data_IF_244000188098
#
_entry.id   IF_244000188098
#
_cell.length_a   1.000
_cell.length_b   1.000
_cell.length_c   1.000
_cell.angle_alpha   90.00
_cell.angle_beta   90.00
_cell.angle_gamma   90.00
#
_symmetry.space_group_name_H-M   'P 1'
#
loop_
_entity.id
_entity.type
_entity.pdbx_description
1 polymer ?
#
# COMPACT_ATOMS: atom_id res chain seq x y z
N UNK A 1 46.35 1.70 54.82
CA UNK A 1 45.43 1.27 53.49
C UNK A 1 44.70 2.33 53.16
N UNK A 2 44.95 3.06 52.12
CA UNK A 2 43.67 4.13 51.57
C UNK A 2 43.27 3.73 50.20
N UNK A 3 41.50 2.62 50.38
CA UNK A 3 41.16 1.83 49.29
C UNK A 3 40.58 3.47 48.36
N UNK A 4 40.49 3.60 47.83
CA UNK A 4 40.03 4.72 46.84
C UNK A 4 38.56 3.82 46.26
N UNK A 5 37.43 4.65 46.78
CA UNK A 5 36.57 4.62 46.17
C UNK A 5 35.89 5.34 44.85
N UNK A 6 35.86 5.29 43.68
CA UNK A 6 35.16 6.10 42.37
C UNK A 6 34.06 5.28 42.52
N UNK A 7 32.59 5.67 42.67
CA UNK A 7 31.68 5.42 42.33
C UNK A 7 30.91 6.47 41.84
N UNK A 8 30.50 6.33 40.55
CA UNK A 8 29.77 6.69 39.44
C UNK A 8 27.83 7.04 40.02
N UNK A 9 27.63 7.98 40.12
CA UNK A 9 26.13 7.93 40.08
C UNK A 9 25.63 9.31 39.12
N UNK A 10 25.79 8.69 37.91
CA UNK A 10 25.14 8.97 36.65
C UNK A 10 24.21 7.74 36.29
N UNK A 11 22.75 7.88 37.20
CA UNK A 11 22.10 6.75 36.73
C UNK A 11 20.40 7.64 37.10
N UNK A 12 20.06 8.85 36.34
CA UNK A 12 18.56 9.23 36.29
C UNK A 12 18.89 9.66 35.20
N UNK A 13 18.45 9.33 33.78
CA UNK A 13 17.32 8.76 33.51
C UNK A 13 17.28 7.75 32.23
N UNK A 14 17.50 6.57 32.54
CA UNK A 14 16.94 6.19 31.56
C UNK A 14 15.38 5.72 31.17
N UNK A 15 15.14 7.01 31.01
CA UNK A 15 13.62 7.42 30.44
C UNK A 15 13.90 5.86 28.73
N UNK A 16 13.78 5.04 28.96
CA UNK A 16 13.03 3.98 28.16
C UNK A 16 12.22 4.73 27.61
N UNK A 17 12.53 5.30 26.24
CA UNK A 17 11.88 5.68 25.20
C UNK A 17 11.12 4.64 24.93
N UNK A 18 10.41 4.07 25.23
CA UNK A 18 9.27 3.22 24.74
C UNK A 18 8.25 3.93 23.80
N UNK A 19 8.70 4.58 22.84
CA UNK A 19 8.04 4.88 21.52
C UNK A 19 9.04 4.12 20.29
N UNK A 20 8.58 3.00 20.76
CA UNK A 20 8.82 1.99 19.78
C UNK A 20 7.67 2.31 18.92
N UNK A 21 8.32 3.07 17.75
CA UNK A 21 7.80 3.37 16.51
C UNK A 21 6.25 2.30 16.33
N UNK A 22 5.43 2.32 16.58
CA UNK A 22 4.33 1.88 15.90
C UNK A 22 4.19 1.92 14.47
N UNK A 23 5.27 1.33 13.70
CA UNK A 23 5.17 1.54 12.29
C UNK A 23 3.47 1.34 12.03
N UNK A 24 2.83 2.07 11.29
CA UNK A 24 1.50 1.63 10.76
C UNK A 24 1.58 0.05 9.48
N UNK A 25 0.69 -0.93 9.86
CA UNK A 25 0.84 -1.82 9.30
C UNK A 25 0.76 -1.50 7.81
N UNK A 26 0.09 -0.72 7.57
CA UNK A 26 -0.29 -0.18 5.51
C UNK A 26 0.76 0.42 5.50
N UNK A 27 1.92 1.31 6.32
CA UNK A 27 3.01 1.93 5.57
C UNK A 27 3.70 1.44 5.27
N UNK A 28 3.94 -0.19 6.60
CA UNK A 28 5.03 -1.30 6.07
C UNK A 28 4.77 -2.06 5.13
N UNK A 29 3.55 -1.92 4.76
CA UNK A 29 3.22 -3.24 3.59
C UNK A 29 3.22 -2.60 1.95
N UNK A 30 2.70 -1.03 2.13
CA UNK A 30 2.77 -0.25 1.26
C UNK A 30 4.49 -0.29 1.06
N UNK A 31 5.50 0.09 2.07
CA UNK A 31 6.97 -0.13 1.62
C UNK A 31 7.32 -1.01 1.16
N UNK A 32 7.50 -2.63 1.47
CA UNK A 32 7.46 -3.94 0.99
C UNK A 32 7.03 -3.95 -0.17
N UNK A 33 5.37 -4.32 -0.70
CA UNK A 33 5.05 -4.00 -1.98
C UNK A 33 6.38 -3.09 -2.90
N UNK A 34 5.90 -2.15 -2.69
CA UNK A 34 6.95 -1.09 -3.46
C UNK A 34 8.45 -1.46 -3.99
N UNK A 35 8.92 -1.88 -3.11
CA UNK A 35 10.30 -2.08 -2.96
C UNK A 35 10.07 -3.80 -4.04
N UNK A 36 9.54 -4.50 -3.67
CA UNK A 36 9.53 -5.36 -4.90
C UNK A 36 8.87 -5.16 -6.50
N UNK A 37 7.79 -4.48 -5.93
CA UNK A 37 7.22 -3.73 -7.05
C UNK A 37 8.39 -2.60 -8.42
N UNK A 38 8.84 -1.90 -7.78
CA UNK A 38 9.97 -0.97 -8.59
C UNK A 38 10.97 -1.43 -8.34
N UNK A 39 11.80 -1.73 -6.92
CA UNK A 39 12.94 -1.97 -6.44
C UNK A 39 13.34 -0.53 -7.11
N UNK A 40 14.52 -1.01 -7.66
CA UNK A 40 15.85 0.64 -8.31
C UNK A 40 15.45 0.53 -9.31
N UNK A 41 14.12 0.06 -10.16
CA UNK A 41 13.85 0.54 -11.38
C UNK A 41 13.27 1.97 -11.61
N UNK A 42 13.44 2.89 -12.87
CA UNK A 42 12.84 4.35 -13.01
C UNK A 42 11.98 3.82 -14.04
N UNK A 43 11.68 2.78 -14.12
CA UNK A 43 10.96 2.62 -15.76
C UNK A 43 9.40 1.82 -15.09
N UNK A 44 8.41 1.79 -15.79
CA UNK A 44 7.23 0.96 -15.39
C UNK A 44 6.64 1.30 -16.88
N UNK A 45 5.65 -0.17 -17.04
CA UNK A 45 5.19 -0.63 -18.30
C UNK A 45 3.52 -0.36 -17.76
N UNK A 46 2.84 -0.06 -18.96
CA UNK A 46 0.59 -0.16 -18.60
C UNK A 46 0.79 -1.33 -19.50
N UNK A 47 -0.07 -1.94 -19.20
CA UNK A 47 -0.87 -2.51 -20.46
C UNK A 47 -2.35 -2.50 -20.08
N UNK A 48 -3.26 -2.28 -21.03
CA UNK A 48 -4.40 -1.96 -21.56
C UNK A 48 -4.93 -2.77 -21.06
N UNK A 49 -6.43 -2.53 -20.06
CA UNK A 49 -7.50 -4.10 -19.07
C UNK A 49 -7.63 -4.81 -20.32
N UNK A 50 -7.88 -4.35 -21.37
CA UNK A 50 -8.37 -5.51 -22.43
C UNK A 50 -8.06 -6.58 -22.75
N UNK A 51 -6.98 -6.62 -22.64
CA UNK A 51 -5.59 -8.13 -22.40
C UNK A 51 -5.89 -8.50 -20.79
N UNK A 52 -6.53 -7.46 -20.13
CA UNK A 52 -6.13 -8.56 -18.18
C UNK A 52 -8.30 -9.18 -17.48
N UNK A 53 -8.02 -10.01 -17.08
CA UNK A 53 -9.62 -11.04 -16.89
C UNK A 53 -9.72 -10.78 -15.62
N UNK A 54 -10.37 -10.98 -14.79
CA UNK A 54 -10.92 -10.75 -13.35
C UNK A 54 -10.06 -10.70 -12.45
N UNK A 55 -8.89 -11.92 -12.64
CA UNK A 55 -8.11 -12.55 -11.88
C UNK A 55 -6.66 -11.44 -11.91
N UNK A 56 -6.67 -10.65 -12.73
CA UNK A 56 -5.81 -10.17 -13.28
C UNK A 56 -4.50 -10.58 -13.97
N UNK A 57 -5.04 -11.69 -14.56
CA UNK A 57 -4.06 -12.36 -15.70
C UNK A 57 -3.93 -11.87 -16.94
N UNK A 58 -2.60 -11.45 -17.30
CA UNK A 58 -2.33 -11.01 -18.66
C UNK A 58 -2.47 -12.20 -19.81
N UNK A 59 -3.19 -11.53 -20.87
CA UNK A 59 -2.68 -12.31 -21.72
C UNK A 59 -1.62 -12.16 -22.74
N UNK A 60 -1.44 -13.34 -23.11
CA UNK A 60 -0.04 -13.19 -23.99
C UNK A 60 0.30 -12.75 -25.20
N UNK A 61 -0.65 -11.78 -25.63
CA UNK A 61 -0.86 -10.90 -26.89
C UNK A 61 -1.10 -10.01 -26.17
N UNK A 62 -0.81 -9.47 -25.02
CA UNK A 62 -0.78 -8.20 -23.80
C UNK A 62 0.85 -6.72 -24.66
N UNK A 63 0.83 -5.92 -25.13
CA UNK A 63 1.82 -5.34 -25.28
C UNK A 63 1.52 -4.38 -24.06
N UNK A 64 3.26 -4.16 -23.35
CA UNK A 64 3.27 -3.35 -22.30
C UNK A 64 3.97 -2.21 -23.21
N UNK A 65 3.40 -1.05 -22.67
CA UNK A 65 3.20 0.25 -23.04
C UNK A 65 4.54 1.44 -22.06
N UNK A 66 5.61 1.11 -22.21
CA UNK A 66 7.00 2.34 -21.89
C UNK A 66 6.00 3.88 -20.88
N UNK A 67 5.95 3.44 -19.85
CA UNK A 67 5.67 4.77 -19.42
C UNK A 67 7.23 5.88 -19.06
N UNK A 68 6.72 7.17 -19.65
CA UNK A 68 7.85 7.84 -19.23
C UNK A 68 8.23 8.49 -17.83
N UNK A 69 9.93 8.64 -17.52
CA UNK A 69 10.29 8.79 -15.85
C UNK A 69 9.32 10.05 -15.44
N UNK A 70 8.64 10.74 -15.56
CA UNK A 70 7.71 11.53 -15.11
C UNK A 70 6.66 11.07 -15.00
N UNK A 71 5.64 10.34 -15.63
CA UNK A 71 4.77 9.19 -15.23
C UNK A 71 5.11 8.33 -14.26
N UNK A 72 6.20 7.46 -14.32
CA UNK A 72 6.63 6.58 -13.13
C UNK A 72 6.53 7.49 -12.02
N UNK A 73 7.36 8.55 -11.80
CA UNK A 73 7.50 9.09 -10.66
C UNK A 73 5.80 9.14 -10.25
N UNK A 74 4.92 9.94 -11.14
CA UNK A 74 3.45 10.35 -10.68
C UNK A 74 2.74 8.90 -10.23
N UNK A 75 3.12 7.49 -11.01
CA UNK A 75 2.29 6.51 -10.43
C UNK A 75 3.05 6.35 -8.71
N UNK A 76 4.60 6.41 -8.76
CA UNK A 76 4.73 5.92 -7.49
C UNK A 76 4.56 6.90 -6.13
N UNK A 77 4.17 8.20 -6.68
CA UNK A 77 4.06 8.84 -5.82
C UNK A 77 2.12 9.30 -5.31
N UNK A 78 1.44 8.43 -6.31
CA UNK A 78 0.31 8.29 -5.96
C UNK A 78 0.22 7.10 -5.31
N UNK A 79 0.74 5.89 -5.36
CA UNK A 79 0.54 4.60 -4.35
C UNK A 79 1.17 5.58 -3.32
N UNK A 80 2.46 6.08 -2.69
CA UNK A 80 2.73 6.33 -1.47
C UNK A 80 2.05 6.91 -1.00
N UNK A 81 1.63 7.95 -1.59
CA UNK A 81 0.49 8.88 -0.83
C UNK A 81 -0.98 8.69 -0.60
N UNK A 82 -1.29 6.95 -1.26
CA UNK A 82 -2.85 6.43 -1.26
C UNK A 82 -2.69 6.45 0.26
N UNK A 83 -4.08 6.26 0.77
CA UNK A 83 -4.30 5.23 1.85
C UNK A 83 -4.79 3.53 1.98
N UNK A 84 -3.99 3.10 2.47
CA UNK A 84 -3.96 1.62 2.83
C UNK A 84 -5.69 1.01 2.81
N UNK A 85 -6.00 -0.04 2.71
CA UNK A 85 -7.04 -0.59 3.25
C UNK A 85 -6.95 -1.81 3.03
N UNK A 86 -7.46 -2.80 3.82
CA UNK A 86 -6.97 -4.17 4.17
C UNK A 86 -9.06 -4.69 4.68
N UNK A 87 -9.24 -5.22 3.72
CA UNK A 87 -10.54 -6.20 3.54
C UNK A 87 -10.83 -7.24 4.84
N UNK A 88 -9.77 -7.81 4.31
CA UNK A 88 -9.27 -9.06 5.53
C UNK A 88 -9.36 -9.23 6.69
N UNK A 89 -9.59 -6.97 7.73
CA UNK A 89 -9.32 -7.25 8.59
C UNK A 89 -10.72 -6.02 8.99
N UNK A 90 -11.74 -6.57 9.79
CA UNK A 90 -12.70 -5.98 10.11
C UNK A 90 -11.56 -5.54 11.78
N UNK A 91 -11.30 -4.33 11.79
CA UNK A 91 -11.01 -3.47 12.99
C UNK A 91 -12.62 -2.96 14.06
N UNK A 92 -12.73 -3.55 14.92
CA UNK A 92 -14.14 -3.03 16.01
C UNK A 92 -12.86 -2.08 17.07
N UNK A 93 -13.82 -1.28 16.89
CA UNK A 93 -13.53 0.22 17.85
C UNK A 93 -13.83 -0.79 18.97
N UNK A 94 -12.35 0.17 20.21
CA UNK A 94 -12.00 -0.07 21.30
C UNK A 94 -14.08 -0.13 22.21
N UNK A 95 -14.02 -0.91 22.82
CA UNK A 95 -15.65 -0.41 24.01
C UNK A 95 -15.60 0.21 24.90
N UNK A 96 -15.96 1.28 24.91
CA UNK A 96 -15.69 2.17 26.37
C UNK A 96 -16.90 2.15 27.36
N UNK A 97 -16.41 2.49 28.12
CA UNK A 97 -17.68 2.79 29.03
C UNK A 97 -17.95 3.95 29.49
N UNK A 98 -19.46 4.72 30.01
CA UNK A 98 -19.66 6.05 30.21
C UNK A 98 -18.46 7.24 30.68
N UNK A 99 -17.76 6.13 30.97
CA UNK A 99 -16.15 7.66 31.66
C UNK A 99 -15.11 7.54 30.96
N UNK A 100 -15.43 6.53 29.64
CA UNK A 100 -14.28 6.72 27.99
C UNK A 100 -13.38 5.70 28.38
N UNK A 101 -13.53 4.87 29.80
CA UNK A 101 -12.42 3.98 29.83
C UNK A 101 -12.79 2.52 28.83
N UNK A 102 -11.53 1.89 28.23
CA UNK A 102 -11.24 1.08 27.48
C UNK A 102 -11.97 -0.29 28.29
N UNK A 103 -12.93 -0.95 27.59
CA UNK A 103 -13.94 -2.21 28.48
C UNK A 103 -13.72 -3.48 28.15
N UNK A 104 -13.33 -3.46 26.64
CA UNK A 104 -12.88 -4.45 25.42
C UNK A 104 -12.12 -3.57 24.26
N UNK A 105 -11.17 -4.33 24.24
CA UNK A 105 -9.99 -4.23 23.21
C UNK A 105 -11.25 -4.61 21.93
N UNK A 106 -11.01 -3.35 20.73
CA UNK A 106 -11.33 -4.38 19.33
C UNK A 106 -10.28 -5.24 18.83
N UNK A 107 -11.40 -5.87 18.83
CA UNK A 107 -10.23 -7.11 18.14
C UNK A 107 -10.15 -6.99 16.51
N UNK A 108 -9.05 -7.64 15.70
CA UNK A 108 -9.19 -7.69 14.45
C UNK A 108 -9.68 -9.04 14.05
N UNK A 109 -10.56 -9.33 13.60
CA UNK A 109 -11.59 -10.80 12.64
C UNK A 109 -10.77 -10.67 11.13
N UNK A 110 -10.44 -11.83 10.94
CA UNK A 110 -9.83 -12.14 9.73
C UNK A 110 -10.91 -12.34 8.42
N UNK A 111 -10.98 -12.36 7.72
CA UNK A 111 -12.59 -12.36 6.87
C UNK A 111 -11.73 -12.99 5.67
N UNK A 112 -12.09 -14.17 4.78
CA UNK A 112 -12.03 -15.26 3.63
C UNK A 112 -12.66 -13.74 2.65
N UNK A 113 -12.33 -13.24 1.67
CA UNK A 113 -13.37 -12.66 0.85
C UNK A 113 -12.80 -13.33 -0.52
N UNK A 114 -13.88 -14.08 -0.80
CA UNK A 114 -14.08 -14.50 -2.34
C UNK A 114 -15.02 -13.28 -3.22
N UNK A 115 -14.58 -12.34 -3.59
CA UNK A 115 -14.96 -11.57 -4.33
C UNK A 115 -15.17 -12.30 -5.88
N UNK A 116 -16.67 -12.07 -6.06
CA UNK A 116 -16.95 -12.59 -7.91
C UNK A 116 -16.81 -10.67 -8.73
N UNK A 117 -15.71 -10.65 -8.76
CA UNK A 117 -14.95 -9.42 -9.97
C UNK A 117 -15.42 -9.61 -11.18
N UNK A 118 -15.82 -8.58 -11.42
CA UNK A 118 -16.41 -8.32 -13.39
C UNK A 118 -14.74 -8.89 -14.01
N UNK A 119 -14.97 -9.54 -15.24
CA UNK A 119 -13.64 -9.40 -15.90
C UNK A 119 -13.54 -8.22 -16.67
N UNK A 120 -12.38 -7.91 -16.76
CA UNK A 120 -11.40 -6.85 -17.87
C UNK A 120 -12.15 -5.18 -17.01
N UNK A 121 -11.53 -5.06 -15.78
CA UNK A 121 -11.48 -3.74 -14.96
C UNK A 121 -10.19 -2.85 -14.89
N UNK A 122 -9.39 -4.26 -14.88
CA UNK A 122 -8.35 -3.48 -14.03
C UNK A 122 -7.10 -2.77 -15.09
N UNK A 123 -6.09 -1.72 -15.76
CA UNK A 123 -5.27 -1.50 -16.23
C UNK A 123 -3.72 -1.84 -15.19
N UNK A 124 -2.75 -2.90 -15.97
CA UNK A 124 -2.03 -3.13 -15.16
C UNK A 124 -0.89 -2.40 -15.77
N UNK A 125 -0.12 -1.65 -14.47
CA UNK A 125 1.64 -1.20 -14.13
C UNK A 125 1.96 -2.19 -14.12
N UNK A 126 3.46 -2.30 -14.96
CA UNK A 126 4.00 -3.43 -14.62
C UNK A 126 5.52 -2.74 -14.43
N UNK A 127 6.11 -3.74 -13.09
CA UNK A 127 7.44 -3.20 -12.10
C UNK A 127 8.06 -3.78 -13.04
N UNK A 128 9.43 -4.25 -12.31
CA UNK A 128 10.54 -5.08 -12.25
C UNK A 128 10.14 -6.41 -11.84
N UNK A 129 9.60 -6.32 -10.96
CA UNK A 129 8.72 -7.89 -10.78
C UNK A 129 7.41 -8.33 -10.10
N UNK A 130 6.49 -7.24 -9.68
CA UNK A 130 5.21 -7.40 -9.54
C UNK A 130 4.48 -6.38 -10.72
N UNK A 131 3.22 -6.73 -10.80
CA UNK A 131 2.06 -5.94 -11.23
C UNK A 131 1.69 -5.22 -10.44
N UNK A 132 1.57 -3.82 -10.59
CA UNK A 132 0.11 -3.28 -9.62
C UNK A 132 -1.14 -3.57 -10.79
N UNK A 133 -2.24 -3.70 -10.28
CA UNK A 133 -3.53 -3.84 -10.94
C UNK A 133 -4.31 -2.29 -10.37
N UNK A 134 -4.78 -1.56 -11.38
CA UNK A 134 -5.41 -0.19 -10.85
C UNK A 134 -6.63 -0.14 -11.40
N UNK A 135 -7.78 -0.10 -10.84
CA UNK A 135 -9.25 0.32 -11.22
C UNK A 135 -9.73 1.46 -10.23
N UNK A 136 -10.27 2.57 -11.25
CA UNK A 136 -10.97 3.56 -10.59
C UNK A 136 -10.58 4.04 -9.21
N UNK A 137 -8.82 4.21 -9.17
CA UNK A 137 -8.87 4.91 -8.52
C UNK A 137 -8.06 4.51 -7.21
N UNK A 138 -8.22 2.77 -7.19
CA UNK A 138 -7.53 2.12 -6.30
C UNK A 138 -6.37 1.26 -7.21
N UNK A 139 -5.62 1.37 -6.65
CA UNK A 139 -4.07 0.62 -6.87
C UNK A 139 -4.28 -0.55 -5.74
N UNK A 140 -4.27 -2.08 -6.44
CA UNK A 140 -4.33 -3.54 -5.31
C UNK A 140 -2.89 -3.92 -5.56
N UNK A 141 -2.80 -4.57 -3.80
CA UNK A 141 -1.55 -5.39 -3.76
C UNK A 141 -2.29 -7.02 -3.70
N UNK A 142 -3.33 -7.48 -3.37
CA UNK A 142 -4.05 -8.51 -3.25
C UNK A 142 -5.28 -8.05 -3.87
N UNK A 143 -5.97 -9.42 -3.71
CA UNK A 143 -7.41 -9.02 -3.90
C UNK A 143 -8.39 -8.68 -2.97
N UNK A 144 -7.35 -8.66 -1.60
CA UNK A 144 -7.97 -8.25 -0.03
C UNK A 144 -6.93 -6.77 0.42
N UNK A 145 -6.20 -6.66 -0.11
CA UNK A 145 -5.44 -5.04 0.32
C UNK A 145 -5.44 -4.48 -0.99
N UNK A 146 -5.41 -3.06 -0.37
CA UNK A 146 -5.33 -2.26 -2.11
C UNK A 146 -5.32 -0.80 -1.21
N UNK A 147 -4.44 0.01 -1.94
CA UNK A 147 -4.35 1.52 -1.88
C UNK A 147 -4.85 2.33 -2.63
N UNK A 148 -5.98 3.02 -1.72
CA UNK A 148 -7.27 4.28 -2.56
C UNK A 148 -6.36 5.42 -2.83
N UNK A 149 -6.61 6.19 -3.86
CA UNK A 149 -5.92 7.19 -4.05
C UNK A 149 -7.47 8.51 -3.84
N UNK A 150 -6.62 9.75 -3.45
CA UNK A 150 -7.35 10.92 -3.64
C UNK A 150 -7.75 11.16 -5.00
N UNK A 151 -8.63 12.33 -4.91
CA UNK A 151 -9.42 12.49 -6.38
C UNK A 151 -7.99 13.38 -7.36
N UNK A 152 -7.30 13.95 -6.74
CA UNK A 152 -6.49 14.56 -7.01
C UNK A 152 -5.49 13.56 -8.06
N UNK A 153 -5.06 12.32 -7.20
CA UNK A 153 -4.34 11.41 -7.80
C UNK A 153 -4.71 10.66 -8.74
N UNK A 154 -6.08 9.97 -8.42
CA UNK A 154 -7.06 9.27 -9.11
C UNK A 154 -6.81 10.33 -10.69
N UNK A 155 -7.44 11.04 -10.78
CA UNK A 155 -7.57 12.31 -12.37
C UNK A 155 -5.80 12.32 -12.60
N UNK A 156 -4.88 12.07 -12.22
CA UNK A 156 -3.87 11.64 -12.73
C UNK A 156 -2.85 10.97 -13.06
N UNK A 157 -3.81 9.83 -12.43
CA UNK A 157 -3.70 8.44 -12.88
C UNK A 157 -4.17 8.26 -14.21
N UNK A 158 -5.48 8.07 -13.91
CA UNK A 158 -6.52 8.09 -15.11
C UNK A 158 -6.20 9.17 -16.22
N UNK A 159 -5.50 10.33 -16.09
CA UNK A 159 -4.53 10.92 -17.30
C UNK A 159 -3.86 10.00 -18.06
N UNK A 160 -2.82 9.63 -17.49
CA UNK A 160 -1.76 8.72 -17.96
C UNK A 160 -2.52 7.58 -18.60
N UNK A 161 -3.35 6.86 -18.08
CA UNK A 161 -3.62 5.96 -18.75
C UNK A 161 -4.53 5.82 -19.98
N UNK A 162 -5.31 7.27 -20.26
CA UNK A 162 -6.16 7.68 -21.46
C UNK A 162 -5.16 8.11 -22.36
N UNK A 163 -3.91 8.66 -22.45
CA UNK A 163 -3.12 8.99 -23.30
C UNK A 163 -2.58 7.39 -24.37
N UNK A 164 -2.83 6.69 -23.26
CA UNK A 164 -1.83 5.58 -24.11
C UNK A 164 -3.27 4.20 -24.39
N UNK A 165 -4.23 4.35 -23.81
CA UNK A 165 -5.53 3.19 -23.50
C UNK A 165 -6.92 4.21 -24.41
N UNK A 166 -6.25 4.83 -24.83
CA UNK A 166 -7.57 6.23 -25.42
C UNK A 166 -8.79 5.08 -26.41
N UNK A 167 -9.29 3.68 -26.15
CA UNK A 167 -9.81 3.20 -26.93
C UNK A 167 -11.16 2.88 -25.91
N UNK A 168 -11.92 4.27 -25.42
CA UNK A 168 -13.60 3.87 -24.86
C UNK A 168 -14.38 5.27 -25.08
#
# INVERSE_FOLDING_TARGET
MKLKIVLIMGLLSLGLNTNAQQEDYGETEKKHFLYDFIGDSDSLGLIDKRYVDAWWSVSDSASIIPLTRKETRDIIKAFKSGAFYDASVIKHDDVKNEAGEIIEYGMIESISVQANLPPKTYYIFVGKTKELPYENGNFYITDITSVSLSNKWKKKVDAIIKKYCSNE
#
